data_IF_806986028584
#
_entry.id   IF_806986028584
#
_cell.length_a   1.000
_cell.length_b   1.000
_cell.length_c   1.000
_cell.angle_alpha   90.00
_cell.angle_beta   90.00
_cell.angle_gamma   90.00
#
_symmetry.space_group_name_H-M   'P 1'
#
loop_
_entity.id
_entity.type
_entity.pdbx_description
1 polymer ?
#
# COMPACT_ATOMS: atom_id res chain seq x y z
N UNK A 1 46.43 47.88 41.11
CA UNK A 1 45.71 47.84 39.94
C UNK A 1 45.33 46.74 39.61
N UNK A 2 44.28 46.12 39.36
CA UNK A 2 43.69 45.14 39.48
C UNK A 2 43.36 44.22 38.02
N UNK A 3 44.06 43.65 37.53
CA UNK A 3 43.83 43.44 36.16
C UNK A 3 42.07 42.62 36.34
N UNK A 4 41.38 42.56 35.65
CA UNK A 4 39.68 42.51 35.10
C UNK A 4 40.26 41.42 33.91
N UNK A 5 40.28 39.81 33.90
CA UNK A 5 40.34 39.27 32.52
C UNK A 5 38.75 39.09 32.22
N UNK A 6 38.14 40.10 31.25
CA UNK A 6 36.77 39.60 31.15
C UNK A 6 36.63 38.35 30.62
N UNK A 7 35.52 37.36 31.69
CA UNK A 7 35.37 36.20 31.30
C UNK A 7 34.43 36.50 29.87
N UNK A 8 34.76 36.62 28.68
CA UNK A 8 33.48 36.39 27.85
C UNK A 8 33.31 34.98 27.41
N UNK A 9 32.02 34.62 27.86
CA UNK A 9 31.57 32.58 27.62
C UNK A 9 32.20 32.75 25.57
N UNK A 10 32.57 31.17 25.81
CA UNK A 10 32.85 31.41 24.50
C UNK A 10 31.10 30.91 23.61
N UNK A 11 31.35 31.49 22.43
CA UNK A 11 29.69 31.34 22.19
C UNK A 11 29.64 29.50 21.76
N UNK A 12 28.70 29.23 22.00
CA UNK A 12 28.51 27.72 21.80
C UNK A 12 28.70 27.74 19.67
N UNK A 13 29.44 26.34 19.70
CA UNK A 13 29.45 26.62 18.23
C UNK A 13 28.37 26.35 17.72
N UNK A 14 27.80 26.79 16.53
CA UNK A 14 26.36 26.49 15.89
C UNK A 14 27.11 24.90 15.87
N UNK A 15 25.83 23.84 16.21
CA UNK A 15 26.21 22.88 15.82
C UNK A 15 25.55 22.72 14.15
N UNK A 16 26.75 23.10 13.21
CA UNK A 16 26.08 22.94 12.01
C UNK A 16 25.13 21.79 11.48
N UNK A 17 23.97 21.82 11.25
CA UNK A 17 23.05 20.81 11.04
C UNK A 17 23.33 20.82 9.33
N UNK A 18 24.60 20.34 8.87
CA UNK A 18 25.13 19.35 7.70
C UNK A 18 24.48 18.59 7.80
N UNK A 19 23.15 18.07 7.93
CA UNK A 19 22.57 17.21 7.82
C UNK A 19 22.59 17.08 5.82
N UNK A 20 23.25 15.58 6.27
CA UNK A 20 24.03 15.69 4.57
C UNK A 20 22.60 16.21 3.22
N UNK A 21 23.41 16.50 2.14
CA UNK A 21 22.48 16.74 1.23
C UNK A 21 21.75 15.56 0.58
N UNK A 22 22.89 14.45 0.68
CA UNK A 22 22.51 13.03 0.25
C UNK A 22 21.55 12.53 1.01
N UNK A 23 20.99 12.76 2.14
CA UNK A 23 20.03 11.79 3.28
C UNK A 23 19.05 12.91 3.87
N UNK A 24 19.29 13.87 3.26
CA UNK A 24 17.69 14.95 2.54
C UNK A 24 17.19 14.23 1.24
N UNK A 25 17.90 13.79 0.31
CA UNK A 25 17.78 13.17 -0.82
C UNK A 25 17.37 11.94 -0.60
N UNK A 26 17.78 10.96 0.40
CA UNK A 26 17.38 9.97 0.36
C UNK A 26 16.00 9.82 0.81
N UNK A 27 15.97 10.73 2.33
CA UNK A 27 14.18 11.02 2.46
C UNK A 27 13.29 11.14 1.80
N UNK A 28 13.83 11.85 0.77
CA UNK A 28 12.39 12.15 -0.24
C UNK A 28 12.37 11.29 -1.42
N UNK A 29 13.64 10.65 -1.87
CA UNK A 29 13.43 9.32 -2.16
C UNK A 29 12.85 8.13 -1.82
N UNK A 30 12.84 7.91 -0.66
CA UNK A 30 11.48 6.93 0.52
C UNK A 30 10.74 7.26 0.05
N UNK A 31 10.39 8.76 0.61
CA UNK A 31 9.12 9.21 0.65
C UNK A 31 8.25 8.98 -0.27
N UNK A 32 8.66 9.08 -1.46
CA UNK A 32 8.06 9.09 -2.80
C UNK A 32 7.99 7.52 -3.24
N UNK A 33 8.74 6.72 -2.93
CA UNK A 33 8.65 5.72 -3.02
C UNK A 33 7.32 4.60 -2.25
N UNK A 34 7.75 5.18 -0.84
CA UNK A 34 6.83 4.33 0.12
C UNK A 34 5.11 4.82 -0.47
N UNK A 35 5.02 6.42 -0.69
CA UNK A 35 3.44 6.58 -1.34
C UNK A 35 3.18 6.03 -2.58
N UNK A 36 4.14 5.77 -3.72
CA UNK A 36 4.01 5.03 -5.13
C UNK A 36 3.32 3.46 -4.72
N UNK A 37 3.81 2.90 -3.52
CA UNK A 37 3.75 1.42 -2.49
C UNK A 37 2.48 1.58 -1.90
N UNK A 38 2.16 2.84 -1.45
CA UNK A 38 0.66 2.64 -0.90
C UNK A 38 -0.20 2.86 -2.27
N UNK A 39 -0.25 3.46 -3.01
CA UNK A 39 -0.99 3.93 -3.89
C UNK A 39 -1.91 3.01 -4.80
N UNK A 40 -0.64 2.24 -5.20
CA UNK A 40 -0.72 0.66 -6.04
C UNK A 40 -1.82 -0.51 -5.30
N UNK A 41 -1.13 -0.34 -4.13
CA UNK A 41 -2.56 -1.27 -3.05
C UNK A 41 -3.46 -1.12 -3.10
N UNK A 42 -4.12 0.20 -2.83
CA UNK A 42 -5.62 0.48 -3.06
C UNK A 42 -5.88 0.37 -3.84
N UNK A 43 -5.36 0.82 -5.50
CA UNK A 43 -5.53 0.18 -6.94
C UNK A 43 -6.35 -0.92 -6.80
N UNK A 44 -5.26 -1.80 -7.05
CA UNK A 44 -5.60 -3.53 -6.55
C UNK A 44 -6.76 -3.81 -5.83
N UNK A 45 -7.14 -3.09 -4.40
CA UNK A 45 -8.14 -3.48 -3.49
C UNK A 45 -9.25 -3.09 -4.06
N UNK A 46 -9.28 -2.13 -5.06
CA UNK A 46 -10.58 -1.53 -6.03
C UNK A 46 -11.17 -2.34 -6.96
N UNK A 47 -9.76 -2.85 -8.26
CA UNK A 47 -10.15 -3.59 -8.84
C UNK A 47 -10.60 -4.66 -8.43
N UNK A 48 -10.37 -5.63 -7.13
CA UNK A 48 -10.58 -7.19 -7.01
C UNK A 48 -11.84 -6.94 -6.64
N UNK A 49 -12.77 -5.65 -5.37
CA UNK A 49 -13.74 -5.32 -5.27
C UNK A 49 -14.86 -5.21 -6.45
N UNK A 50 -14.36 -4.38 -7.86
CA UNK A 50 -15.03 -4.02 -8.67
C UNK A 50 -14.96 -5.64 -9.79
N UNK A 51 -14.17 -6.55 -9.63
CA UNK A 51 -14.54 -8.00 -10.69
C UNK A 51 -15.68 -8.87 -9.57
N UNK A 52 -15.21 -8.11 -8.16
CA UNK A 52 -16.27 -9.94 -7.48
C UNK A 52 -17.59 -8.95 -7.58
N UNK A 53 -18.10 -7.84 -7.31
CA UNK A 53 -19.49 -7.53 -7.67
C UNK A 53 -19.73 -7.60 -9.12
N UNK A 54 -19.05 -7.26 -10.18
CA UNK A 54 -19.67 -7.35 -11.63
C UNK A 54 -19.40 -9.26 -11.62
N UNK A 55 -19.24 -10.23 -10.92
CA UNK A 55 -19.06 -11.51 -10.76
C UNK A 55 -20.38 -11.83 -10.20
N UNK A 56 -20.91 -11.17 -9.33
CA UNK A 56 -21.99 -11.39 -8.57
C UNK A 56 -23.20 -11.37 -9.22
N UNK A 57 -23.04 -9.87 -9.65
CA UNK A 57 -24.00 -9.17 -10.74
C UNK A 57 -24.31 -10.34 -12.29
N UNK A 58 -23.13 -10.77 -12.55
CA UNK A 58 -23.46 -11.66 -13.73
C UNK A 58 -24.07 -12.84 -13.24
N UNK A 59 -23.80 -13.75 -12.07
CA UNK A 59 -24.65 -14.80 -11.78
C UNK A 59 -25.97 -14.23 -11.06
N UNK A 60 -26.21 -13.25 -10.89
CA UNK A 60 -27.61 -12.72 -10.69
C UNK A 60 -28.20 -12.95 -12.44
N UNK A 61 -27.78 -12.23 -13.23
CA UNK A 61 -28.30 -11.76 -14.61
C UNK A 61 -28.11 -13.25 -15.52
N UNK A 62 -28.25 -14.57 -15.11
CA UNK A 62 -27.55 -15.65 -15.39
C UNK A 62 -26.66 -15.52 -16.63
N UNK A 63 -25.51 -14.80 -16.40
CA UNK A 63 -24.52 -15.09 -17.32
C UNK A 63 -23.42 -15.71 -16.71
N UNK A 64 -23.56 -17.25 -16.60
CA UNK A 64 -22.85 -17.82 -15.54
C UNK A 64 -21.62 -17.84 -15.74
N UNK A 65 -21.14 -18.08 -17.24
CA UNK A 65 -19.85 -18.14 -17.51
C UNK A 65 -18.72 -16.79 -17.30
N UNK A 66 -19.39 -15.76 -17.82
CA UNK A 66 -18.98 -14.87 -17.69
C UNK A 66 -18.52 -13.97 -15.53
N UNK A 67 -19.44 -14.62 -15.12
CA UNK A 67 -19.56 -14.86 -13.40
C UNK A 67 -18.17 -15.39 -13.34
N UNK A 68 -17.81 -16.98 -13.80
CA UNK A 68 -17.07 -17.75 -13.56
C UNK A 68 -15.68 -16.99 -13.02
N UNK A 69 -15.77 -16.64 -14.55
CA UNK A 69 -14.50 -15.67 -15.27
C UNK A 69 -13.79 -14.56 -14.41
N UNK A 70 -14.40 -13.68 -13.71
CA UNK A 70 -14.49 -12.75 -13.14
C UNK A 70 -14.58 -13.40 -11.67
N UNK A 71 -14.81 -14.41 -11.02
CA UNK A 71 -14.89 -14.48 -9.47
C UNK A 71 -13.39 -15.53 -9.49
N UNK A 72 -13.42 -16.28 -11.01
CA UNK A 72 -11.54 -17.18 -10.79
C UNK A 72 -10.76 -16.16 -10.15
N UNK A 73 -10.86 -15.15 -11.58
CA UNK A 73 -9.78 -14.13 -11.40
C UNK A 73 -9.62 -13.58 -9.86
N UNK A 74 -10.66 -12.95 -9.32
CA UNK A 74 -10.78 -12.46 -7.69
C UNK A 74 -10.20 -13.32 -7.11
N UNK A 75 -10.46 -15.05 -7.08
CA UNK A 75 -9.71 -16.11 -6.25
C UNK A 75 -8.49 -15.84 -6.04
N UNK A 76 -7.66 -15.99 -7.47
CA UNK A 76 -6.34 -15.96 -7.51
C UNK A 76 -5.65 -14.50 -7.09
N UNK A 77 -6.24 -13.30 -7.02
CA UNK A 77 -5.69 -12.04 -6.18
C UNK A 77 -5.80 -12.22 -4.70
N UNK A 78 -7.13 -12.97 -4.03
CA UNK A 78 -7.48 -13.23 -3.21
C UNK A 78 -6.29 -14.24 -2.31
N UNK A 79 -6.39 -15.07 -3.32
CA UNK A 79 -4.94 -16.10 -2.75
C UNK A 79 -3.31 -15.30 -2.96
N UNK A 80 -2.84 -14.41 -3.58
CA UNK A 80 -2.04 -14.09 -3.79
C UNK A 80 -1.52 -12.89 -2.22
N UNK A 81 -2.80 -12.34 -2.39
CA UNK A 81 -3.12 -11.46 -0.80
C UNK A 81 -2.85 -12.28 0.53
N UNK A 82 -2.99 -13.33 0.32
CA UNK A 82 -2.97 -14.45 1.75
C UNK A 82 -4.33 -14.83 2.48
N UNK A 83 -5.45 -13.80 1.65
CA UNK A 83 -6.55 -13.41 2.37
C UNK A 83 -7.33 -14.78 2.35
N UNK A 84 -7.19 -15.53 2.54
CA UNK A 84 -8.07 -17.42 2.99
C UNK A 84 -9.31 -17.17 3.03
N UNK A 85 -9.88 -16.59 3.89
CA UNK A 85 -11.32 -16.42 4.70
C UNK A 85 -11.95 -15.28 3.01
N UNK A 86 -11.51 -14.37 2.69
CA UNK A 86 -11.99 -14.26 1.09
C UNK A 86 -11.89 -14.89 -0.22
N UNK A 87 -10.75 -15.71 -0.22
CA UNK A 87 -10.70 -16.92 -1.26
C UNK A 87 -11.70 -17.85 -1.09
N UNK A 88 -11.84 -18.49 0.15
CA UNK A 88 -12.80 -19.56 0.51
C UNK A 88 -14.04 -19.02 0.08
N UNK A 89 -14.44 -17.99 0.47
CA UNK A 89 -16.39 -17.42 0.29
C UNK A 89 -16.60 -17.44 -1.67
N UNK A 90 -15.39 -17.03 -2.11
CA UNK A 90 -15.24 -16.72 -3.42
C UNK A 90 -15.26 -17.94 -4.31
N UNK A 91 -14.89 -18.88 -3.92
CA UNK A 91 -14.67 -20.65 -4.43
C UNK A 91 -16.36 -21.20 -4.16
N UNK A 92 -17.02 -21.20 -2.55
CA UNK A 92 -18.23 -21.08 -2.46
C UNK A 92 -18.80 -20.61 -3.46
N UNK A 93 -18.95 -19.52 -3.77
CA UNK A 93 -19.73 -19.31 -5.27
C UNK A 93 -19.68 -19.83 -6.42
N UNK A 94 -18.34 -20.03 -6.64
CA UNK A 94 -17.97 -20.87 -7.87
C UNK A 94 -18.42 -22.40 -8.09
N UNK A 95 -18.73 -22.75 -7.06
CA UNK A 95 -19.37 -24.49 -6.67
C UNK A 95 -20.35 -23.79 -6.88
N UNK A 96 -21.53 -23.41 -6.29
CA UNK A 96 -22.72 -23.15 -6.75
C UNK A 96 -22.76 -22.39 -7.78
N UNK A 97 -22.20 -22.00 -9.00
CA UNK A 97 -22.22 -21.95 -10.38
C UNK A 97 -21.94 -23.15 -10.97
N UNK A 98 -21.34 -23.97 -11.10
CA UNK A 98 -20.65 -24.95 -11.07
C UNK A 98 -19.72 -25.53 -11.97
N UNK A 99 -18.40 -24.60 -11.11
CA UNK A 99 -17.18 -25.19 -11.10
C UNK A 99 -16.59 -24.72 -12.38
#
# INVERSE_FOLDING_TARGET
MLKKTSQFPGKAKPNTQHLNLSESFCWVSLGVLLGFLGSTQSTIIAMITIIRSRGVLYAKLKQTEKAKIDLKQAAILFRQQNNMATYEKVMQILRKLGG
#
